data_IF_915280491497
#
_entry.id   IF_915280491497
#
_cell.length_a   1.000
_cell.length_b   1.000
_cell.length_c   1.000
_cell.angle_alpha   90.00
_cell.angle_beta   90.00
_cell.angle_gamma   90.00
#
_symmetry.space_group_name_H-M   'P 1'
#
loop_
_entity.id
_entity.type
_entity.pdbx_description
1 polymer ?
#
# COMPACT_ATOMS: atom_id res chain seq x y z
N UNK A 1 -11.68 -14.96 19.16
CA UNK A 1 -12.28 -14.39 17.56
C UNK A 1 -13.37 -16.02 17.89
N UNK A 2 -14.60 -15.93 18.05
CA UNK A 2 -16.03 -17.33 18.21
C UNK A 2 -14.80 -18.44 16.66
N UNK A 3 -14.64 -19.71 17.67
CA UNK A 3 -14.60 -21.01 16.83
C UNK A 3 -15.68 -21.63 17.01
N UNK A 4 -16.93 -20.70 15.95
CA UNK A 4 -18.02 -21.38 15.35
C UNK A 4 -17.89 -21.71 14.21
N UNK A 5 -18.26 -22.64 13.59
CA UNK A 5 -18.54 -23.17 11.93
C UNK A 5 -19.86 -22.79 11.04
N UNK A 6 -20.92 -22.93 12.42
CA UNK A 6 -22.26 -22.74 11.53
C UNK A 6 -22.63 -20.90 12.42
N UNK A 7 -23.10 -20.33 11.98
CA UNK A 7 -23.55 -19.26 12.12
C UNK A 7 -25.24 -18.60 11.68
N UNK A 8 -26.20 -18.22 12.94
CA UNK A 8 -27.47 -18.06 12.55
C UNK A 8 -27.68 -16.90 11.83
N UNK A 9 -28.35 -16.86 10.88
CA UNK A 9 -28.94 -15.48 10.36
C UNK A 9 -29.11 -14.19 11.35
N UNK A 10 -30.24 -14.59 12.21
CA UNK A 10 -30.02 -13.28 13.19
C UNK A 10 -28.77 -13.04 14.18
N UNK A 11 -27.53 -14.04 13.92
CA UNK A 11 -26.59 -13.64 14.77
C UNK A 11 -25.58 -13.10 13.77
N UNK A 12 -25.65 -12.84 12.58
CA UNK A 12 -24.85 -12.36 11.66
C UNK A 12 -25.06 -11.36 11.73
N UNK A 13 -26.74 -10.78 11.28
CA UNK A 13 -27.41 -9.39 11.19
C UNK A 13 -27.55 -8.51 12.87
N UNK A 14 -28.07 -8.89 14.15
CA UNK A 14 -27.78 -8.43 15.21
C UNK A 14 -26.25 -8.09 16.14
N UNK A 15 -25.26 -8.49 14.99
CA UNK A 15 -23.92 -8.29 15.49
C UNK A 15 -23.87 -8.03 17.00
N UNK A 16 -23.69 -8.87 17.82
CA UNK A 16 -23.60 -8.88 19.40
C UNK A 16 -22.68 -8.16 20.09
N UNK A 17 -21.62 -8.22 19.16
CA UNK A 17 -20.16 -7.63 19.50
C UNK A 17 -20.22 -6.22 19.19
N UNK A 18 -20.92 -5.60 17.89
CA UNK A 18 -21.23 -4.19 17.47
C UNK A 18 -21.58 -3.51 18.76
N UNK A 19 -21.05 -2.41 19.38
CA UNK A 19 -21.37 -1.31 20.50
C UNK A 19 -20.85 0.10 19.73
N UNK A 20 -21.62 1.01 19.28
CA UNK A 20 -21.98 2.07 19.15
C UNK A 20 -20.59 2.87 19.82
N UNK A 21 -19.21 3.47 19.67
CA UNK A 21 -18.58 4.13 20.29
C UNK A 21 -19.25 5.06 21.48
N UNK A 22 -19.06 5.58 22.52
CA UNK A 22 -19.85 6.20 23.08
C UNK A 22 -19.52 7.87 23.04
N UNK A 23 -20.26 8.55 23.17
CA UNK A 23 -20.29 9.59 22.46
C UNK A 23 -19.06 10.76 22.70
N UNK A 24 -18.51 10.56 24.00
CA UNK A 24 -16.94 10.78 24.31
C UNK A 24 -15.95 10.52 23.66
N UNK A 25 -15.88 9.86 22.80
CA UNK A 25 -14.89 8.73 22.28
C UNK A 25 -15.42 9.27 20.41
N UNK A 26 -15.96 9.96 20.51
CA UNK A 26 -15.94 10.28 19.19
C UNK A 26 -14.92 10.22 18.08
N UNK A 27 -14.48 10.04 16.71
CA UNK A 27 -13.48 9.31 16.39
C UNK A 27 -13.43 10.69 15.58
N UNK A 28 -12.32 11.65 15.84
CA UNK A 28 -11.81 12.53 14.58
C UNK A 28 -11.64 12.06 13.45
N UNK A 29 -12.60 13.04 12.42
CA UNK A 29 -12.75 12.85 11.01
C UNK A 29 -11.83 13.93 9.99
N UNK A 30 -11.26 12.84 8.90
CA UNK A 30 -10.60 14.57 8.38
C UNK A 30 -11.10 16.03 8.14
N UNK A 31 -12.24 15.95 8.10
CA UNK A 31 -13.73 16.79 7.82
C UNK A 31 -14.07 17.85 8.80
N UNK A 32 -13.41 17.06 10.06
CA UNK A 32 -13.92 18.26 11.25
C UNK A 32 -12.90 19.37 11.38
N UNK A 33 -13.38 20.54 11.50
CA UNK A 33 -13.29 21.69 11.40
C UNK A 33 -11.86 21.80 12.57
N UNK A 34 -10.83 22.86 12.19
CA UNK A 34 -9.67 22.42 13.24
C UNK A 34 -10.10 23.43 14.22
N UNK A 35 -10.15 23.13 15.42
CA UNK A 35 -10.33 24.07 16.70
C UNK A 35 -9.55 25.42 16.73
N UNK A 36 -9.42 26.18 17.91
CA UNK A 36 -8.56 26.86 17.92
C UNK A 36 -8.08 26.80 19.78
N UNK A 37 -6.95 26.70 20.22
CA UNK A 37 -6.10 26.50 21.37
C UNK A 37 -5.33 27.58 21.52
N UNK A 38 -5.22 28.46 22.86
CA UNK A 38 -3.98 29.41 22.62
C UNK A 38 -4.03 29.68 21.73
N UNK A 39 -5.09 30.06 21.11
CA UNK A 39 -4.86 31.30 19.79
C UNK A 39 -4.40 30.60 18.82
N UNK A 40 -3.87 29.17 18.38
CA UNK A 40 -3.47 28.40 17.59
C UNK A 40 -4.55 26.98 16.97
N UNK A 41 -4.41 27.15 15.76
CA UNK A 41 -5.14 26.19 15.30
C UNK A 41 -4.98 25.24 15.47
N UNK A 42 -6.00 23.77 16.11
CA UNK A 42 -5.33 22.33 16.31
C UNK A 42 -5.45 21.77 15.09
N UNK A 43 -4.30 21.41 14.49
CA UNK A 43 -4.33 20.88 13.14
C UNK A 43 -3.96 19.33 13.11
N UNK A 44 -3.72 18.91 14.75
CA UNK A 44 -3.14 17.89 15.28
C UNK A 44 -4.26 16.66 16.02
N UNK A 45 -4.57 15.31 15.22
CA UNK A 45 -5.18 14.76 16.08
C UNK A 45 -4.73 14.16 17.73
N UNK A 46 -6.13 13.71 18.48
CA UNK A 46 -5.59 12.99 19.79
C UNK A 46 -4.59 11.90 19.40
N UNK A 47 -4.36 11.15 18.39
CA UNK A 47 -3.13 10.57 17.66
C UNK A 47 -2.02 11.48 17.13
N UNK A 48 -1.09 11.17 17.28
CA UNK A 48 0.38 12.38 16.93
C UNK A 48 0.31 12.14 15.14
N UNK A 49 -0.69 12.47 14.44
CA UNK A 49 -1.05 12.77 13.06
C UNK A 49 -2.13 14.15 12.86
N UNK A 50 -1.13 14.53 11.70
CA UNK A 50 -2.23 15.55 11.10
C UNK A 50 -3.60 15.55 10.76
N UNK A 51 -4.49 16.54 11.03
CA UNK A 51 -6.28 16.13 10.72
C UNK A 51 -5.97 16.77 9.49
N UNK A 52 -5.31 18.09 8.76
CA UNK A 52 -5.47 19.02 7.52
C UNK A 52 -4.33 18.20 6.64
N UNK A 53 -5.26 18.16 5.25
CA UNK A 53 -4.58 18.07 3.86
C UNK A 53 -4.64 19.03 3.52
N UNK A 54 -3.28 19.55 3.55
CA UNK A 54 -2.59 20.51 2.88
C UNK A 54 -2.89 20.39 1.43
N UNK A 55 -3.34 20.66 0.83
CA UNK A 55 -3.32 20.46 -1.14
C UNK A 55 -2.28 22.01 -1.39
N UNK A 56 -1.31 21.50 -2.28
CA UNK A 56 -0.33 21.80 -2.29
C UNK A 56 -0.90 22.77 -4.07
N UNK A 57 -0.91 23.86 -4.32
CA UNK A 57 -1.59 24.64 -5.49
C UNK A 57 -0.64 23.89 -6.73
N UNK A 58 -1.42 22.88 -7.04
CA UNK A 58 -0.74 22.12 -8.00
C UNK A 58 -0.50 23.11 -9.89
N UNK A 59 -0.76 24.33 -9.69
CA UNK A 59 -0.72 25.22 -10.50
C UNK A 59 1.09 25.17 -10.44
N UNK A 60 1.93 25.46 -9.87
CA UNK A 60 3.42 25.53 -9.65
C UNK A 60 4.01 24.30 -10.50
N UNK A 61 4.90 23.99 -11.40
CA UNK A 61 6.12 22.49 -11.26
C UNK A 61 6.79 22.29 -10.50
N UNK A 62 5.85 20.53 -9.52
CA UNK A 62 6.45 20.48 -8.62
C UNK A 62 7.93 20.46 -8.88
N UNK A 63 9.06 21.08 -7.75
CA UNK A 63 10.09 20.61 -7.96
C UNK A 63 10.53 19.11 -7.21
N UNK A 64 10.81 18.45 -8.64
CA UNK A 64 11.69 16.98 -8.30
C UNK A 64 12.74 17.37 -7.06
N UNK A 65 12.59 16.55 -6.18
CA UNK A 65 13.32 16.15 -5.00
C UNK A 65 14.60 15.54 -5.50
N UNK A 66 15.53 15.94 -5.48
CA UNK A 66 17.06 15.13 -5.80
C UNK A 66 17.07 13.94 -5.01
N UNK A 67 17.13 12.77 -5.48
CA UNK A 67 17.68 11.92 -4.44
C UNK A 67 18.86 11.75 -3.72
N UNK A 68 19.08 12.33 -2.70
CA UNK A 68 20.27 12.35 -1.79
C UNK A 68 20.57 10.90 -2.15
N UNK A 69 22.41 11.06 -1.86
CA UNK A 69 22.79 9.49 -1.67
C UNK A 69 22.06 8.37 -0.86
N UNK A 70 21.89 7.33 -2.04
CA UNK A 70 20.71 6.16 -1.34
C UNK A 70 21.99 5.61 -0.06
N UNK A 71 21.51 5.56 1.04
CA UNK A 71 21.81 4.91 2.02
C UNK A 71 22.06 3.19 2.35
N UNK A 72 23.30 2.78 2.15
CA UNK A 72 23.50 1.86 1.70
C UNK A 72 23.45 0.81 2.75
N UNK A 73 22.77 1.25 3.95
CA UNK A 73 22.57 0.43 5.24
C UNK A 73 21.32 0.52 5.41
N UNK A 74 20.11 -0.07 5.57
CA UNK A 74 18.82 0.37 5.74
C UNK A 74 17.84 -0.05 5.36
N UNK A 75 16.66 -1.07 5.42
CA UNK A 75 15.83 -1.53 4.35
C UNK A 75 16.00 -2.21 2.70
N UNK A 76 15.95 -3.28 3.18
CA UNK A 76 15.67 -4.67 1.92
C UNK A 76 14.56 -3.86 1.58
N UNK A 77 14.09 -3.34 0.89
CA UNK A 77 12.51 -3.54 0.55
C UNK A 77 12.36 -4.16 -0.49
N UNK A 78 10.71 -5.13 -0.48
CA UNK A 78 10.82 -6.32 -1.11
C UNK A 78 11.07 -6.11 -2.68
N UNK A 79 11.16 -4.77 -3.59
CA UNK A 79 11.63 -4.96 -4.61
C UNK A 79 13.44 -5.49 -4.83
N UNK A 80 14.09 -5.20 -3.43
CA UNK A 80 15.55 -5.94 -3.77
C UNK A 80 15.45 -7.32 -3.62
N UNK A 81 14.72 -7.78 -3.13
CA UNK A 81 14.37 -9.46 -2.81
C UNK A 81 14.06 -9.87 -4.04
N UNK A 82 13.01 -9.33 -4.67
CA UNK A 82 12.79 -9.77 -5.99
C UNK A 82 13.87 -9.75 -7.01
N UNK A 83 14.85 -8.80 -6.66
CA UNK A 83 15.75 -8.49 -7.85
C UNK A 83 16.91 -9.88 -7.71
N UNK A 84 16.99 -10.16 -6.36
CA UNK A 84 17.93 -11.47 -6.41
C UNK A 84 17.18 -12.74 -7.34
N UNK A 85 15.84 -13.04 -7.22
CA UNK A 85 15.11 -13.87 -8.54
C UNK A 85 15.49 -13.34 -9.58
N UNK A 86 15.31 -12.25 -10.33
CA UNK A 86 15.32 -11.67 -11.34
C UNK A 86 16.38 -12.18 -12.15
N UNK A 87 17.56 -12.29 -12.17
CA UNK A 87 19.12 -13.20 -12.64
C UNK A 87 19.13 -14.66 -12.99
N UNK A 88 18.19 -15.84 -12.10
CA UNK A 88 17.99 -16.61 -12.07
C UNK A 88 16.54 -16.67 -13.22
N UNK A 89 16.13 -15.68 -13.41
CA UNK A 89 14.65 -15.48 -14.37
C UNK A 89 15.13 -15.45 -15.32
N UNK A 90 15.86 -14.64 -15.59
CA UNK A 90 16.46 -13.86 -17.00
C UNK A 90 17.39 -14.99 -17.68
N UNK A 91 18.21 -15.97 -16.87
CA UNK A 91 18.60 -17.28 -17.51
C UNK A 91 17.22 -18.54 -17.79
N UNK A 92 16.52 -18.67 -17.02
CA UNK A 92 15.33 -19.65 -17.37
C UNK A 92 14.57 -18.82 -18.63
N UNK A 93 14.52 -17.48 -18.59
CA UNK A 93 13.94 -17.04 -19.84
C UNK A 93 14.76 -16.94 -21.23
N UNK A 94 15.84 -16.98 -21.15
CA UNK A 94 16.95 -16.92 -22.35
C UNK A 94 16.95 -18.56 -22.69
N UNK A 95 17.15 -19.28 -21.74
CA UNK A 95 17.03 -20.99 -22.38
C UNK A 95 15.87 -20.91 -23.00
N UNK A 96 14.47 -20.82 -22.59
CA UNK A 96 13.15 -21.01 -22.89
C UNK A 96 12.86 -20.57 -24.39
N UNK A 97 13.53 -18.98 -24.51
CA UNK A 97 13.67 -18.80 -25.66
C UNK A 97 14.09 -19.17 -27.00
N UNK A 98 15.67 -19.73 -26.29
CA UNK A 98 16.20 -20.36 -27.54
C UNK A 98 15.36 -21.80 -27.58
N UNK A 99 14.88 -22.62 -27.12
CA UNK A 99 13.95 -24.09 -27.06
C UNK A 99 13.30 -23.65 -28.57
N UNK A 100 12.26 -22.22 -28.07
CA UNK A 100 11.13 -21.57 -29.32
C UNK A 100 12.07 -21.58 -30.31
N UNK A 101 12.83 -20.87 -30.79
CA UNK A 101 13.66 -20.65 -31.67
C UNK A 101 14.63 -21.76 -32.14
N UNK A 102 14.96 -22.97 -31.64
CA UNK A 102 15.20 -24.21 -32.37
C UNK A 102 13.57 -24.60 -32.64
N UNK A 103 12.44 -24.57 -31.83
CA UNK A 103 11.61 -25.55 -32.75
C UNK A 103 10.82 -25.11 -33.65
N UNK A 104 11.17 -23.80 -33.95
CA UNK A 104 10.30 -22.85 -35.30
C UNK A 104 11.78 -23.14 -36.33
N UNK A 105 12.45 -23.00 -36.25
CA UNK A 105 13.67 -23.77 -36.99
C UNK A 105 13.23 -25.22 -37.70
N UNK A 106 12.92 -25.79 -36.90
CA UNK A 106 12.20 -27.55 -36.92
C UNK A 106 11.06 -27.22 -37.71
N UNK A 107 10.14 -26.72 -37.48
CA UNK A 107 9.08 -26.63 -38.39
C UNK A 107 9.44 -25.57 -39.81
N UNK A 108 9.93 -24.88 -39.83
CA UNK A 108 10.06 -24.35 -40.88
C UNK A 108 11.38 -25.48 -42.06
N UNK A 109 11.60 -26.21 -41.70
CA UNK A 109 12.59 -27.10 -42.20
C UNK A 109 12.04 -28.34 -42.73
N UNK A 110 10.28 -28.61 -42.35
CA UNK A 110 9.87 -29.47 -42.36
C UNK A 110 8.51 -29.09 -43.48
N UNK A 111 8.49 -27.50 -43.60
CA UNK A 111 7.47 -27.56 -45.04
C UNK A 111 8.29 -27.20 -46.06
#
# INVERSE_FOLDING_TARGET
>A
RLKKKEFSLEEIYTNKNYKSPPPARSLETIFEEPKEKNGHLISVSQQKRKRILEFQDFTLPRKRKTRGKIKTVGSFTRAKRAALQSAELDVLLSQKLMDLEAFFAEEVEQE
#
